data_IF_137023950021
#
_entry.id   IF_137023950021
#
_cell.length_a   1.000
_cell.length_b   1.000
_cell.length_c   1.000
_cell.angle_alpha   90.00
_cell.angle_beta   90.00
_cell.angle_gamma   90.00
#
_symmetry.space_group_name_H-M   'P 1'
#
loop_
_entity.id
_entity.type
_entity.pdbx_description
1 polymer ?
#
# COMPACT_ATOMS: atom_id res chain seq x y z
N UNK A 1 -21.28 -19.18 19.30
CA UNK A 1 -19.94 -18.78 20.25
C UNK A 1 -20.03 -17.10 20.99
N UNK A 2 -19.78 -16.81 19.83
CA UNK A 2 -19.93 -15.00 20.33
C UNK A 2 -20.85 -14.69 21.04
N UNK A 3 -21.92 -14.87 20.70
CA UNK A 3 -23.31 -14.64 21.52
C UNK A 3 -23.84 -14.95 22.98
N UNK A 4 -23.32 -15.98 23.33
CA UNK A 4 -22.91 -16.91 24.71
C UNK A 4 -21.78 -16.81 25.51
N UNK A 5 -20.53 -16.08 24.84
CA UNK A 5 -19.20 -15.82 25.96
C UNK A 5 -18.76 -14.70 25.74
N UNK A 6 -19.67 -13.36 25.05
CA UNK A 6 -18.77 -12.53 24.92
C UNK A 6 -19.08 -11.29 26.17
N UNK A 7 -19.81 -11.59 26.92
CA UNK A 7 -20.13 -10.98 28.51
C UNK A 7 -18.97 -11.60 29.24
N UNK A 8 -18.87 -13.07 29.18
CA UNK A 8 -17.71 -13.51 30.39
C UNK A 8 -16.79 -13.10 29.84
N UNK A 9 -15.78 -12.51 28.70
CA UNK A 9 -14.50 -11.81 28.47
C UNK A 9 -14.30 -10.83 29.48
N UNK A 10 -14.96 -10.50 29.85
CA UNK A 10 -14.73 -9.76 31.40
C UNK A 10 -14.71 -10.15 32.78
N UNK A 11 -15.15 -11.34 32.81
CA UNK A 11 -14.35 -12.26 33.98
C UNK A 11 -12.72 -12.59 33.54
N UNK A 12 -12.46 -12.33 32.57
CA UNK A 12 -10.86 -13.02 31.85
C UNK A 12 -10.21 -11.42 31.97
N UNK A 13 -10.40 -10.48 32.90
CA UNK A 13 -9.88 -9.42 32.64
C UNK A 13 -9.64 -8.57 31.59
N UNK A 14 -10.19 -8.63 30.48
CA UNK A 14 -10.07 -7.63 29.35
C UNK A 14 -11.64 -6.40 29.71
N UNK A 15 -10.52 -4.99 29.86
CA UNK A 15 -12.02 -4.07 29.52
C UNK A 15 -12.23 -4.20 28.59
N UNK A 16 -13.53 -4.15 28.23
CA UNK A 16 -14.85 -4.07 27.03
C UNK A 16 -15.13 -2.29 27.09
N UNK A 17 -15.13 -1.50 28.11
CA UNK A 17 -15.48 -0.29 28.05
C UNK A 17 -14.38 0.58 27.46
N UNK A 18 -13.55 0.45 26.75
CA UNK A 18 -12.35 1.40 25.73
C UNK A 18 -13.37 1.77 24.79
N UNK A 19 -12.47 2.58 24.23
CA UNK A 19 -12.84 2.92 22.42
C UNK A 19 -12.24 2.07 22.01
N UNK A 20 -11.13 1.05 22.31
CA UNK A 20 -10.61 0.02 21.47
C UNK A 20 -11.27 -1.33 20.75
N UNK A 21 -11.15 -1.26 19.74
CA UNK A 21 -12.28 -2.90 19.07
C UNK A 21 -11.39 -3.84 19.93
N UNK A 22 -12.29 -5.21 19.83
CA UNK A 22 -11.83 -5.99 20.47
C UNK A 22 -11.59 -6.87 19.24
N UNK A 23 -10.61 -7.66 19.19
CA UNK A 23 -10.48 -8.65 17.69
C UNK A 23 -10.16 -10.06 18.19
N UNK A 24 -10.91 -11.04 17.81
CA UNK A 24 -11.05 -12.48 18.64
C UNK A 24 -10.59 -13.02 17.90
N UNK A 25 -9.72 -14.08 17.51
CA UNK A 25 -9.32 -14.85 16.95
C UNK A 25 -9.64 -16.52 16.95
N UNK A 26 -9.72 -17.16 16.80
CA UNK A 26 -10.13 -18.52 16.49
C UNK A 26 -9.07 -18.95 16.12
N UNK A 27 -8.61 -20.32 16.96
CA UNK A 27 -7.33 -21.24 16.61
C UNK A 27 -8.01 -22.02 15.21
N UNK A 28 -7.81 -22.67 14.02
CA UNK A 28 -7.92 -23.37 13.41
C UNK A 28 -7.29 -23.01 12.20
N UNK A 29 -7.27 -23.95 11.16
CA UNK A 29 -6.21 -24.15 10.13
C UNK A 29 -6.25 -23.07 9.34
N UNK A 30 -4.75 -22.58 8.98
CA UNK A 30 -4.33 -21.50 7.96
C UNK A 30 -5.44 -21.47 6.90
N UNK A 31 -5.42 -22.83 6.36
CA UNK A 31 -6.50 -22.66 4.75
C UNK A 31 -7.43 -22.29 4.88
N UNK A 32 -8.09 -22.56 6.08
CA UNK A 32 -9.29 -21.84 6.29
C UNK A 32 -9.40 -20.29 6.26
N UNK A 33 -8.53 -20.10 7.35
CA UNK A 33 -8.26 -18.26 7.08
C UNK A 33 -8.00 -18.01 5.65
N UNK A 34 -7.24 -18.37 5.06
CA UNK A 34 -6.93 -17.92 3.83
C UNK A 34 -8.03 -17.67 2.67
N UNK A 35 -8.99 -18.93 3.06
CA UNK A 35 -10.40 -18.73 1.70
C UNK A 35 -11.10 -18.18 2.33
N UNK A 36 -11.08 -18.17 4.00
CA UNK A 36 -12.15 -16.72 4.07
C UNK A 36 -12.20 -15.42 4.26
N UNK A 37 -10.64 -15.14 4.41
CA UNK A 37 -9.85 -14.00 3.84
C UNK A 37 -10.32 -13.39 2.62
N UNK A 38 -10.04 -14.24 1.46
CA UNK A 38 -10.39 -14.18 -0.14
C UNK A 38 -11.52 -13.75 -0.31
N UNK A 39 -12.95 -14.23 0.59
CA UNK A 39 -14.47 -13.53 0.12
C UNK A 39 -14.75 -12.39 1.24
N UNK A 40 -14.04 -11.74 2.10
CA UNK A 40 -13.86 -10.77 3.11
C UNK A 40 -12.89 -9.52 2.36
N UNK A 41 -12.43 -10.36 1.61
CA UNK A 41 -11.02 -8.95 1.41
C UNK A 41 -12.19 -8.59 -0.39
N UNK A 42 -12.62 -9.67 -0.90
CA UNK A 42 -13.15 -8.96 -2.31
C UNK A 42 -14.54 -7.82 -1.97
N UNK A 43 -14.90 -7.76 -0.95
CA UNK A 43 -16.19 -6.86 -0.10
C UNK A 43 -15.27 -5.79 0.16
N UNK A 44 -13.92 -5.61 0.42
CA UNK A 44 -13.25 -4.95 1.10
C UNK A 44 -11.95 -3.73 0.49
N UNK A 45 -11.71 -4.68 -0.34
CA UNK A 45 -10.44 -4.20 -1.73
C UNK A 45 -11.08 -3.59 -2.52
N UNK A 46 -11.70 -3.30 -3.39
CA UNK A 46 -12.56 -2.32 -4.21
C UNK A 46 -13.24 -1.20 -3.77
N UNK A 47 -12.72 0.39 -3.95
CA UNK A 47 -13.57 1.34 -3.38
C UNK A 47 -15.15 0.94 -3.75
N UNK A 48 -15.44 0.89 -4.84
CA UNK A 48 -17.08 0.84 -4.98
C UNK A 48 -17.00 -0.23 -6.20
N UNK A 49 -18.34 -1.30 -6.04
CA UNK A 49 -18.58 -2.57 -6.46
C UNK A 49 -19.45 -2.00 -7.48
N UNK A 50 -20.06 -1.06 -7.80
CA UNK A 50 -20.50 -0.47 -8.73
C UNK A 50 -19.86 -0.83 -10.34
N UNK A 51 -18.20 -0.46 -9.80
CA UNK A 51 -17.34 -0.29 -11.53
C UNK A 51 -16.47 -1.51 -11.55
N UNK A 52 -16.78 -2.61 -10.91
CA UNK A 52 -16.64 -3.74 -11.14
C UNK A 52 -17.03 -4.36 -12.18
N UNK A 53 -16.10 -5.21 -13.09
CA UNK A 53 -16.43 -5.47 -14.56
C UNK A 53 -16.09 -7.03 -14.14
N UNK A 54 -16.80 -7.98 -14.90
CA UNK A 54 -15.95 -9.41 -15.45
C UNK A 54 -15.34 -9.80 -16.77
N UNK A 55 -14.60 -10.13 -16.54
CA UNK A 55 -13.80 -10.57 -17.98
C UNK A 55 -12.43 -11.99 -17.63
N UNK A 56 -13.04 -12.92 -18.58
CA UNK A 56 -12.53 -14.24 -18.39
C UNK A 56 -12.73 -14.60 -17.10
N UNK A 57 -13.62 -14.92 -16.40
CA UNK A 57 -14.53 -15.33 -15.43
C UNK A 57 -13.10 -14.17 -13.69
N UNK A 58 -12.89 -13.22 -13.95
CA UNK A 58 -11.81 -12.45 -13.28
C UNK A 58 -12.92 -11.12 -13.07
N UNK A 59 -13.12 -11.36 -11.58
CA UNK A 59 -13.42 -9.34 -11.67
C UNK A 59 -12.74 -8.54 -11.07
N UNK A 60 -12.92 -7.61 -12.33
CA UNK A 60 -11.96 -6.69 -11.69
C UNK A 60 -12.47 -4.98 -11.32
N UNK A 61 -11.88 -4.47 -10.29
CA UNK A 61 -12.29 -3.42 -9.94
C UNK A 61 -11.38 -1.91 -9.60
N UNK A 62 -11.72 -1.55 -8.80
CA UNK A 62 -11.17 -0.22 -8.49
C UNK A 62 -10.75 -0.07 -7.39
N UNK A 63 -8.90 -0.30 -7.23
CA UNK A 63 -9.00 -0.35 -5.49
C UNK A 63 -9.34 0.79 -5.22
N UNK A 64 -8.89 0.18 -3.24
CA UNK A 64 -9.52 1.81 -2.86
C UNK A 64 -8.20 2.75 -2.37
N UNK A 65 -6.93 1.89 -2.47
CA UNK A 65 -6.04 2.71 -2.59
C UNK A 65 -5.32 2.57 -3.66
N UNK A 66 -5.38 3.77 -4.83
CA UNK A 66 -5.13 4.20 -6.12
C UNK A 66 -4.76 5.28 -6.23
N UNK A 67 -3.52 6.06 -5.86
CA UNK A 67 -2.98 7.33 -6.33
C UNK A 67 -3.92 8.31 -6.33
N UNK A 68 -4.72 8.17 -4.79
CA UNK A 68 -5.96 9.58 -5.45
C UNK A 68 -7.18 9.37 -6.16
N UNK A 69 -7.30 8.22 -7.30
CA UNK A 69 -8.42 7.93 -7.77
C UNK A 69 -9.20 7.13 -7.39
N UNK A 70 -9.87 7.94 -6.27
CA UNK A 70 -11.45 7.26 -5.57
C UNK A 70 -12.93 7.61 -6.02
N UNK A 71 -13.25 7.22 -5.87
CA UNK A 71 -15.02 7.15 -6.49
C UNK A 71 -15.60 8.31 -6.39
N UNK A 72 -14.90 9.15 -5.47
CA UNK A 72 -15.87 10.73 -4.72
C UNK A 72 -15.02 11.73 -5.75
N UNK A 73 -13.85 11.34 -6.21
CA UNK A 73 -13.13 12.09 -7.22
C UNK A 73 -14.02 12.83 -8.56
N UNK A 74 -14.17 14.34 -8.54
CA UNK A 74 -14.83 14.66 -9.77
C UNK A 74 -13.75 14.31 -11.17
N UNK A 75 -14.31 14.24 -11.95
CA UNK A 75 -13.85 13.43 -13.59
C UNK A 75 -13.21 12.12 -14.08
N UNK A 76 -13.31 11.52 -12.76
CA UNK A 76 -12.86 9.69 -12.63
C UNK A 76 -13.70 9.02 -13.74
N UNK A 77 -15.01 9.31 -14.08
CA UNK A 77 -15.82 8.80 -15.03
C UNK A 77 -15.78 9.35 -16.11
N UNK A 78 -15.60 8.69 -17.31
CA UNK A 78 -15.65 8.87 -18.49
C UNK A 78 -16.59 8.26 -19.04
N UNK A 79 -17.83 9.26 -19.06
CA UNK A 79 -19.56 8.93 -19.58
C UNK A 79 -19.15 8.32 -21.27
N UNK A 80 -17.95 9.44 -21.60
CA UNK A 80 -18.48 8.85 -23.12
C UNK A 80 -17.38 7.96 -23.90
N UNK A 81 -16.42 7.20 -22.52
CA UNK A 81 -16.17 6.06 -23.25
C UNK A 81 -16.55 4.60 -22.65
N UNK A 82 -16.45 3.51 -23.40
CA UNK A 82 -17.31 2.26 -23.23
C UNK A 82 -16.74 1.55 -21.76
N UNK A 83 -15.60 2.08 -21.51
CA UNK A 83 -15.09 1.61 -19.91
C UNK A 83 -15.45 3.28 -19.06
N UNK A 84 -15.94 3.29 -18.18
CA UNK A 84 -16.21 4.94 -17.42
C UNK A 84 -15.06 4.88 -16.40
N UNK A 85 -14.48 4.21 -16.22
CA UNK A 85 -13.29 4.07 -14.81
C UNK A 85 -12.22 3.46 -15.85
N UNK A 86 -10.95 4.36 -15.88
CA UNK A 86 -9.83 4.16 -16.39
C UNK A 86 -9.07 3.13 -16.28
N UNK A 87 -8.92 3.10 -14.88
CA UNK A 87 -7.92 2.22 -13.90
C UNK A 87 -8.73 0.49 -13.40
N UNK A 88 -8.57 -0.60 -13.54
CA UNK A 88 -9.67 -1.39 -12.36
C UNK A 88 -8.05 -2.57 -12.25
N UNK A 89 -8.32 -3.38 -11.36
CA UNK A 89 -7.16 -4.46 -10.59
C UNK A 89 -7.78 -5.19 -10.45
N UNK A 90 -7.20 -6.76 -10.53
CA UNK A 90 -7.65 -7.87 -9.86
C UNK A 90 -7.60 -7.55 -9.10
N UNK A 91 -8.12 -8.36 -7.98
CA UNK A 91 -8.25 -8.71 -6.58
C UNK A 91 -6.58 -8.87 -5.97
N UNK A 92 -5.63 -9.90 -6.62
CA UNK A 92 -4.28 -10.05 -6.20
C UNK A 92 -3.73 -9.17 -6.67
N UNK A 93 -3.77 -8.02 -7.83
CA UNK A 93 -3.03 -6.73 -7.56
C UNK A 93 -3.72 -5.96 -6.95
N UNK A 94 -4.65 -5.65 -6.68
CA UNK A 94 -5.20 -5.01 -5.56
C UNK A 94 -4.62 -5.17 -4.04
N UNK A 95 -4.81 -6.55 -3.45
CA UNK A 95 -4.03 -6.83 -2.75
C UNK A 95 -2.70 -6.45 -2.51
N UNK A 96 -1.90 -6.66 -3.58
CA UNK A 96 -0.49 -6.29 -3.54
C UNK A 96 -0.15 -4.76 -3.52
N UNK A 97 -0.99 -4.17 -3.85
CA UNK A 97 -1.03 -2.37 -3.81
C UNK A 97 -1.51 -2.02 -2.16
N UNK A 98 -2.21 -2.65 -2.03
CA UNK A 98 -2.75 -2.35 -0.68
C UNK A 98 -1.58 -2.34 0.42
N UNK A 99 -0.93 -3.78 0.49
CA UNK A 99 0.24 -3.71 1.43
C UNK A 99 1.27 -2.86 1.06
N UNK A 100 1.81 -1.76 -0.49
CA UNK A 100 2.64 -1.34 -0.62
C UNK A 100 2.31 -0.21 0.08
N UNK A 101 0.96 0.31 -0.03
CA UNK A 101 0.42 2.25 0.38
C UNK A 101 0.44 1.54 2.35
N UNK A 102 0.30 0.11 2.64
CA UNK A 102 0.70 0.10 4.20
C UNK A 102 2.05 0.64 4.81
N UNK A 103 2.95 -0.23 3.64
CA UNK A 103 4.58 0.38 3.86
C UNK A 103 4.93 1.14 3.59
N UNK A 104 4.33 2.19 2.63
CA UNK A 104 4.35 3.73 2.45
C UNK A 104 4.06 4.14 3.73
N UNK A 105 2.96 4.16 4.49
CA UNK A 105 2.58 4.75 5.52
C UNK A 105 3.04 4.42 6.51
N UNK A 106 3.47 3.23 7.01
CA UNK A 106 4.60 3.05 7.72
C UNK A 106 5.75 3.47 7.97
N UNK A 107 6.23 3.86 7.00
CA UNK A 107 7.58 4.68 6.95
C UNK A 107 7.34 6.18 6.96
N UNK A 108 6.10 6.45 6.41
CA UNK A 108 5.67 8.24 6.39
C UNK A 108 5.52 8.46 7.96
N UNK A 109 5.13 7.30 8.91
CA UNK A 109 5.22 7.44 10.46
C UNK A 109 6.30 7.28 10.95
N UNK A 110 7.51 6.95 10.61
CA UNK A 110 8.79 6.85 10.92
C UNK A 110 9.24 8.00 10.75
N UNK A 111 8.71 9.06 10.07
CA UNK A 111 9.11 10.52 9.09
C UNK A 111 9.78 10.28 7.89
N UNK A 112 9.66 9.02 7.16
CA UNK A 112 10.83 8.90 6.11
C UNK A 112 9.67 9.34 4.91
N UNK A 113 9.77 10.00 3.81
CA UNK A 113 9.26 10.74 3.02
C UNK A 113 9.94 10.45 1.70
N UNK A 114 11.21 9.96 1.45
CA UNK A 114 12.20 9.93 0.93
C UNK A 114 12.09 8.52 0.47
N UNK A 115 11.95 7.48 -0.59
CA UNK A 115 12.49 6.18 -0.64
C UNK A 115 12.77 6.05 -1.85
N UNK A 116 14.00 5.38 -1.64
CA UNK A 116 14.72 4.93 -2.88
C UNK A 116 14.82 3.63 -3.28
N UNK A 117 14.48 2.63 -4.16
CA UNK A 117 14.45 1.75 -4.67
C UNK A 117 15.78 0.62 -5.46
N UNK A 118 16.59 0.32 -4.57
CA UNK A 118 17.51 -0.08 -5.54
C UNK A 118 17.14 -1.28 -6.78
N UNK A 119 17.79 -1.02 -8.06
CA UNK A 119 17.46 -2.17 -9.14
C UNK A 119 17.46 -3.45 -8.71
N UNK A 120 18.48 -3.69 -7.48
CA UNK A 120 18.32 -5.32 -7.20
C UNK A 120 17.52 -5.89 -6.51
N UNK A 121 17.00 -5.25 -5.60
CA UNK A 121 15.84 -5.36 -5.39
C UNK A 121 14.72 -6.23 -5.96
N UNK A 122 14.79 -5.78 -7.87
CA UNK A 122 14.19 -6.93 -8.53
C UNK A 122 14.69 -8.14 -9.16
N UNK A 123 15.87 -8.07 -8.43
CA UNK A 123 16.99 -8.87 -9.34
C UNK A 123 16.92 -10.09 -8.39
N UNK A 124 16.59 -10.12 -7.16
CA UNK A 124 16.84 -10.90 -6.25
C UNK A 124 15.44 -11.49 -5.54
N UNK A 125 15.54 -12.82 -5.21
CA UNK A 125 13.96 -13.43 -3.84
C UNK A 125 14.00 -12.81 -2.92
N UNK A 126 15.54 -12.38 -2.48
CA UNK A 126 15.95 -12.34 -1.02
C UNK A 126 16.81 -10.98 -0.39
N UNK A 127 16.62 -9.95 -1.75
CA UNK A 127 17.27 -8.68 -1.00
C UNK A 127 16.35 -7.50 0.04
N UNK A 128 16.43 -7.89 1.25
CA UNK A 128 15.80 -6.78 1.78
C UNK A 128 16.07 -5.51 2.20
N UNK A 129 17.77 -5.83 1.84
CA UNK A 129 18.49 -3.88 2.07
C UNK A 129 18.29 -3.18 0.67
N UNK A 130 17.61 -4.00 -0.01
CA UNK A 130 17.28 -2.87 -1.95
C UNK A 130 16.34 -1.46 -1.79
N UNK A 131 15.87 -1.29 -0.12
CA UNK A 131 15.43 -0.08 -0.14
C UNK A 131 15.78 0.55 1.16
N UNK A 132 16.29 2.02 0.48
CA UNK A 132 16.36 3.02 1.74
C UNK A 132 15.18 4.15 1.78
N UNK A 133 14.81 3.96 3.05
CA UNK A 133 13.97 5.58 3.26
C UNK A 133 14.36 6.39 4.24
N UNK A 134 14.35 7.56 3.67
CA UNK A 134 15.13 8.59 4.42
C UNK A 134 14.10 10.15 4.58
N UNK A 135 14.72 10.39 5.50
CA UNK A 135 13.55 11.89 5.90
C UNK A 135 13.90 13.04 4.67
N UNK A 136 13.01 13.74 5.42
CA UNK A 136 13.37 15.02 4.26
C UNK A 136 14.90 15.77 4.61
N UNK A 137 15.19 16.32 3.75
CA UNK A 137 16.75 16.78 3.77
C UNK A 137 17.59 15.89 4.21
N UNK A 138 17.48 14.51 4.02
CA UNK A 138 18.52 13.58 4.59
C UNK A 138 19.04 12.90 2.84
N UNK A 139 19.87 12.49 2.29
CA UNK A 139 20.39 12.16 1.08
C UNK A 139 20.76 10.29 0.72
N UNK A 140 20.72 10.16 0.04
CA UNK A 140 21.34 8.66 -0.04
C UNK A 140 22.92 8.65 -0.24
N UNK A 141 23.56 7.79 0.91
CA UNK A 141 24.78 7.41 1.33
C UNK A 141 25.48 6.18 -0.46
N UNK A 142 26.56 7.08 -0.77
CA UNK A 142 26.97 5.81 -2.15
C UNK A 142 26.78 5.96 -3.48
N UNK A 143 27.01 5.17 -4.55
CA UNK A 143 25.95 5.28 -6.00
C UNK A 143 25.75 4.38 -5.90
N UNK A 144 24.12 5.01 -6.67
CA UNK A 144 22.62 4.51 -6.93
C UNK A 144 22.25 4.68 -7.97
N UNK A 145 21.52 3.81 -8.29
CA UNK A 145 20.49 3.05 -9.32
C UNK A 145 19.54 2.54 -9.18
N UNK A 146 18.03 3.19 -9.11
CA UNK A 146 16.97 2.87 -9.11
C UNK A 146 15.40 3.54 -9.17
N UNK A 147 14.51 3.77 -8.61
CA UNK A 147 13.38 4.15 -8.28
C UNK A 147 13.46 5.01 -6.89
N UNK A 148 12.58 6.26 -7.17
CA UNK A 148 12.93 6.86 -6.23
C UNK A 148 10.88 7.71 -5.88
N UNK A 149 10.75 7.08 -4.93
CA UNK A 149 9.60 7.57 -4.55
C UNK A 149 9.23 9.07 -3.31
N UNK A 150 8.52 10.48 -3.55
CA UNK A 150 8.52 11.20 -2.18
C UNK A 150 6.78 11.30 -2.07
N UNK A 151 6.83 10.61 -1.01
CA UNK A 151 5.42 10.55 -0.45
C UNK A 151 5.06 11.69 0.45
N UNK A 152 3.67 12.07 0.58
CA UNK A 152 2.97 13.02 1.64
C UNK A 152 2.04 12.28 2.42
N UNK A 153 2.77 12.26 4.25
CA UNK A 153 1.60 11.89 5.10
C UNK A 153 0.11 12.53 5.10
N UNK A 154 -0.83 12.39 4.64
CA UNK A 154 -1.91 13.12 4.79
C UNK A 154 -3.37 12.10 5.68
N UNK A 155 -4.41 12.33 5.49
CA UNK A 155 -5.28 11.26 6.53
C UNK A 155 -4.52 9.99 4.89
N UNK A 156 -4.48 9.84 4.30
CA UNK A 156 -4.16 8.74 3.10
C UNK A 156 -2.32 9.24 2.45
N UNK A 157 -1.87 8.27 2.41
CA UNK A 157 -0.39 8.40 1.39
C UNK A 157 -1.20 8.78 0.31
N UNK A 158 -0.07 9.96 -0.05
CA UNK A 158 -0.21 10.61 -1.60
C UNK A 158 1.52 9.90 -2.04
N UNK A 159 2.09 9.85 -2.82
CA UNK A 159 2.78 9.86 -4.33
C UNK A 159 2.73 11.35 -4.86
N UNK A 160 3.78 11.76 -4.49
CA UNK A 160 4.07 13.52 -4.82
C UNK A 160 4.87 13.59 -5.86
N UNK A 161 5.65 12.57 -5.91
CA UNK A 161 6.85 12.33 -7.05
C UNK A 161 7.29 11.22 -7.21
N UNK A 162 7.90 10.88 -8.14
CA UNK A 162 8.37 9.26 -8.49
C UNK A 162 8.97 9.71 -9.53
N UNK A 163 10.10 8.99 -9.92
CA UNK A 163 11.58 9.25 -10.53
C UNK A 163 12.18 7.90 -10.54
N UNK A 164 13.39 7.78 -11.73
CA UNK A 164 14.05 6.71 -11.90
C UNK A 164 15.27 7.59 -12.16
N UNK A 165 16.20 6.79 -11.27
CA UNK A 165 17.46 7.40 -11.36
C UNK A 165 18.44 6.36 -12.27
N UNK A 166 18.97 6.73 -12.76
CA UNK A 166 20.13 6.20 -13.73
C UNK A 166 21.09 5.51 -12.88
N UNK A 167 21.97 6.24 -12.42
CA UNK A 167 23.21 6.34 -12.33
C UNK A 167 23.67 8.08 -11.52
N UNK A 168 23.36 7.86 -10.06
CA UNK A 168 23.82 8.39 -8.99
C UNK A 168 24.99 8.61 -8.59
N UNK A 169 26.17 9.21 -8.58
CA UNK A 169 27.30 9.49 -8.20
C UNK A 169 27.25 10.07 -6.91
N UNK A 170 27.55 9.16 -5.69
CA UNK A 170 27.75 10.46 -4.20
C UNK A 170 28.63 11.01 -4.75
N UNK A 171 29.99 10.65 -5.53
CA UNK A 171 31.23 11.28 -5.38
C UNK A 171 31.48 12.11 -6.32
N UNK A 172 31.14 13.67 -6.99
CA UNK A 172 31.66 13.88 -8.32
C UNK A 172 32.83 13.65 -8.78
N UNK A 173 32.94 13.10 -10.05
CA UNK A 173 34.41 12.95 -10.21
C UNK A 173 35.54 13.93 -10.40
N UNK A 174 35.13 15.10 -10.45
CA UNK A 174 35.77 16.59 -10.70
C UNK A 174 34.95 17.72 -9.31
N UNK A 175 35.81 17.88 -8.45
CA UNK A 175 35.34 18.99 -7.71
C UNK A 175 34.78 20.27 -8.29
N UNK A 176 33.92 20.54 -7.72
CA UNK A 176 32.78 21.63 -8.23
C UNK A 176 33.50 23.19 -7.90
N UNK A 177 34.56 24.23 -8.63
CA UNK A 177 34.72 24.63 -8.39
C UNK A 177 34.15 26.16 -8.67
N UNK A 178 33.77 26.63 -7.19
CA UNK A 178 32.85 27.99 -7.59
C UNK A 178 33.86 29.15 -7.29
N UNK A 179 33.58 29.85 -8.99
CA UNK A 179 34.36 31.33 -8.58
C UNK A 179 33.44 32.67 -8.29
#
# INVERSE_FOLDING_TARGET
>A
WIKQNIFKIKDMGIELTGKNYLKIFFEDDKELYVREEQRYVMTKIYNKNDYNIEIDGQILGLPNDNLALNSKKPYMEHKTRKKTVPYLLTPQSAAVQRMFFDYLMNEANKGNTNLFFDNSVFDSKYNKNGITALKNGEFIEGDFSGFFLQIQKGKEIAIEHQDTIVDYKYNLYKPFVYF
#
